data_IF_441901618343
#
_entry.id   IF_441901618343
#
_cell.length_a   1.000
_cell.length_b   1.000
_cell.length_c   1.000
_cell.angle_alpha   90.00
_cell.angle_beta   90.00
_cell.angle_gamma   90.00
#
_symmetry.space_group_name_H-M   'P 1'
#
loop_
_entity.id
_entity.type
_entity.pdbx_description
1 polymer ?
#
# COMPACT_ATOMS: atom_id res chain seq x y z
N UNK A 1 9.94 17.12 16.13
CA UNK A 1 10.36 15.85 15.50
C UNK A 1 9.25 15.93 14.12
N UNK A 2 9.38 15.57 13.62
CA UNK A 2 8.97 15.16 12.18
C UNK A 2 6.91 14.18 12.64
N UNK A 3 6.13 14.73 12.06
CA UNK A 3 5.29 13.76 12.18
C UNK A 3 5.36 12.70 11.63
N UNK A 4 4.99 11.55 12.45
CA UNK A 4 4.80 9.78 11.24
C UNK A 4 3.74 9.95 10.52
N UNK A 5 4.08 9.59 9.17
CA UNK A 5 2.84 9.86 8.21
C UNK A 5 2.57 8.35 7.18
N UNK A 6 1.30 8.44 6.93
CA UNK A 6 0.99 6.94 6.14
C UNK A 6 0.66 8.16 4.75
N UNK A 7 0.82 7.16 3.75
CA UNK A 7 -0.10 7.09 2.25
C UNK A 7 -0.95 6.39 2.22
N UNK A 8 -2.35 7.15 1.91
CA UNK A 8 -2.99 5.96 1.75
C UNK A 8 -3.46 6.27 0.25
N UNK A 9 -3.46 4.82 -0.45
CA UNK A 9 -3.09 5.12 -1.93
C UNK A 9 -4.42 4.58 -2.64
N UNK A 10 -5.04 4.86 -3.25
CA UNK A 10 -6.71 4.71 -3.69
C UNK A 10 -6.62 4.44 -5.58
N UNK A 11 -6.33 2.90 -5.14
CA UNK A 11 -6.34 2.39 -6.96
C UNK A 11 -7.66 2.52 -7.66
N UNK A 12 -8.80 2.91 -7.15
CA UNK A 12 -9.78 3.28 -7.98
C UNK A 12 -9.52 3.75 -8.92
N UNK A 13 -10.27 3.88 -10.25
CA UNK A 13 -10.34 4.76 -11.39
C UNK A 13 -11.82 6.06 -10.69
N UNK A 14 -12.34 5.43 -10.03
CA UNK A 14 -13.52 6.07 -9.47
C UNK A 14 -12.49 7.57 -7.98
N UNK A 15 -12.52 8.73 -8.21
CA UNK A 15 -11.31 9.24 -7.30
C UNK A 15 -11.95 9.30 -5.77
N UNK A 16 -13.31 9.17 -5.29
CA UNK A 16 -14.33 9.14 -4.41
C UNK A 16 -15.23 8.14 -4.26
N UNK A 17 -14.72 7.04 -4.74
CA UNK A 17 -15.88 6.11 -5.02
C UNK A 17 -15.56 4.84 -3.64
N UNK A 18 -15.86 3.62 -3.45
CA UNK A 18 -16.39 3.20 -2.43
C UNK A 18 -14.87 2.41 -1.56
N UNK A 19 -13.31 2.70 -2.62
CA UNK A 19 -12.18 2.52 -1.57
C UNK A 19 -11.72 3.89 -1.13
N UNK A 20 -12.47 4.74 -1.60
CA UNK A 20 -11.84 5.97 -1.13
C UNK A 20 -12.51 6.31 -0.03
N UNK A 21 -13.98 5.38 0.17
CA UNK A 21 -14.57 5.74 1.74
C UNK A 21 -14.07 4.63 2.65
N UNK A 22 -13.57 3.20 2.18
CA UNK A 22 -12.80 2.62 2.83
C UNK A 22 -11.46 3.40 3.45
N UNK A 23 -10.82 3.77 2.98
CA UNK A 23 -9.66 4.53 2.82
C UNK A 23 -9.79 5.47 3.99
N UNK A 24 -10.56 6.22 3.68
CA UNK A 24 -10.92 7.53 4.20
C UNK A 24 -11.11 7.17 5.74
N UNK A 25 -11.80 5.98 6.23
CA UNK A 25 -12.36 5.64 7.66
C UNK A 25 -11.08 5.14 8.56
N UNK A 26 -10.14 4.44 7.20
CA UNK A 26 -8.72 4.21 7.94
C UNK A 26 -8.01 5.68 8.59
N UNK A 27 -7.89 6.42 6.98
CA UNK A 27 -7.38 7.89 7.76
C UNK A 27 -7.43 8.47 8.38
N UNK A 28 -9.11 9.11 8.96
CA UNK A 28 -9.57 9.55 10.23
C UNK A 28 -9.41 8.53 10.80
N UNK A 29 -9.93 7.51 11.67
CA UNK A 29 -8.99 6.61 12.81
C UNK A 29 -7.74 7.27 12.49
N UNK A 30 -6.66 7.31 11.81
CA UNK A 30 -5.32 7.29 12.30
C UNK A 30 -5.11 8.99 12.69
N UNK A 31 -5.75 9.79 11.64
CA UNK A 31 -5.71 11.11 12.44
C UNK A 31 -6.13 11.47 13.82
N UNK A 32 -7.11 10.99 14.06
CA UNK A 32 -7.75 10.97 15.17
C UNK A 32 -6.40 10.29 16.46
N UNK A 33 -5.49 9.60 16.55
CA UNK A 33 -4.76 8.80 16.60
C UNK A 33 -3.14 9.75 16.81
N UNK A 34 -3.05 10.77 16.32
CA UNK A 34 -2.17 12.06 15.62
C UNK A 34 -1.42 11.35 14.60
N UNK A 35 -1.25 10.80 13.68
CA UNK A 35 -0.83 10.30 12.64
C UNK A 35 -1.14 11.03 11.31
N UNK A 36 -0.29 11.82 10.94
CA UNK A 36 -0.89 11.90 9.41
C UNK A 36 -0.96 11.31 8.18
N UNK A 37 -1.85 11.86 7.54
CA UNK A 37 -2.29 11.10 6.73
C UNK A 37 -2.33 11.61 5.07
N UNK A 38 -2.12 11.05 4.21
CA UNK A 38 -1.97 11.71 2.69
C UNK A 38 -2.75 10.64 1.70
N UNK A 39 -3.97 11.31 1.14
CA UNK A 39 -4.72 10.43 0.52
C UNK A 39 -3.98 10.46 -1.24
N UNK A 40 -3.50 9.18 -1.64
CA UNK A 40 -2.96 9.25 -3.00
C UNK A 40 -3.35 8.64 -3.84
N UNK A 41 -4.09 9.41 -5.04
CA UNK A 41 -4.90 8.92 -6.48
C UNK A 41 -4.10 8.90 -7.27
N UNK A 42 -4.06 7.76 -7.84
CA UNK A 42 -3.16 6.95 -8.98
C UNK A 42 -4.37 7.44 -10.55
N UNK A 43 -4.95 7.71 -10.06
CA UNK A 43 -6.02 8.37 -11.05
C UNK A 43 -6.65 7.59 -12.41
N UNK A 44 -7.56 8.18 -13.11
CA UNK A 44 -8.36 6.94 -14.46
C UNK A 44 -7.17 7.02 -15.43
N UNK A 45 -5.79 7.81 -15.84
CA UNK A 45 -5.56 7.29 -16.99
C UNK A 45 -4.98 6.01 -16.81
N UNK A 46 -4.48 5.19 -17.94
CA UNK A 46 -4.45 3.82 -18.22
C UNK A 46 -2.37 4.23 -17.80
N UNK A 47 -2.33 3.07 -17.13
CA UNK A 47 -0.84 2.96 -16.38
C UNK A 47 -0.54 1.58 -17.14
N UNK A 48 0.54 1.72 -17.88
CA UNK A 48 0.96 0.89 -18.37
C UNK A 48 1.84 -0.36 -18.04
N UNK A 49 1.91 -1.76 -17.43
CA UNK A 49 2.62 -2.40 -17.08
C UNK A 49 4.31 -2.28 -16.83
N UNK A 50 4.83 -3.08 -15.65
CA UNK A 50 6.37 -3.19 -16.44
C UNK A 50 7.19 -3.96 -17.66
N UNK A 51 7.58 -3.24 -18.52
CA UNK A 51 8.23 -3.92 -19.53
C UNK A 51 9.61 -4.10 -19.77
N UNK A 52 9.81 -4.98 -18.07
CA UNK A 52 11.10 -5.24 -18.48
C UNK A 52 12.78 -4.42 -18.69
N UNK A 53 12.74 -3.22 -19.17
CA UNK A 53 13.66 -2.82 -19.55
C UNK A 53 14.56 -2.25 -18.78
N UNK A 54 14.45 -3.12 -17.51
CA UNK A 54 15.71 -2.78 -16.07
C UNK A 54 16.13 -1.48 -16.23
N UNK A 55 16.09 -0.72 -17.14
CA UNK A 55 16.54 0.73 -16.87
C UNK A 55 16.81 1.48 -15.20
N UNK A 56 15.20 0.81 -14.66
CA UNK A 56 15.34 1.06 -13.08
C UNK A 56 17.05 1.42 -12.22
N UNK A 57 17.73 0.15 -12.80
CA UNK A 57 19.21 -0.32 -11.92
C UNK A 57 19.99 0.75 -12.10
N UNK A 58 19.87 1.43 -13.67
CA UNK A 58 20.52 2.54 -13.77
C UNK A 58 20.55 3.94 -13.31
N UNK A 59 19.16 4.25 -13.05
CA UNK A 59 18.69 5.39 -13.07
C UNK A 59 18.07 5.40 -11.75
N UNK A 60 17.57 4.43 -10.69
CA UNK A 60 17.06 4.35 -9.72
C UNK A 60 15.38 4.28 -9.67
N UNK A 61 14.69 5.08 -10.46
CA UNK A 61 13.36 4.66 -10.70
C UNK A 61 12.90 4.38 -12.33
N UNK A 62 11.55 3.88 -11.92
CA UNK A 62 10.81 4.27 -13.21
C UNK A 62 11.33 4.53 -14.43
N UNK A 63 11.83 3.81 -15.56
CA UNK A 63 11.69 4.87 -16.51
C UNK A 63 10.43 5.74 -17.51
N UNK A 64 9.38 5.23 -17.25
CA UNK A 64 7.52 6.17 -17.62
C UNK A 64 8.01 7.17 -16.49
N UNK A 65 8.03 8.45 -16.66
CA UNK A 65 7.98 9.30 -16.02
C UNK A 65 6.05 9.83 -15.93
N UNK A 66 5.97 9.10 -14.97
CA UNK A 66 3.89 9.26 -14.86
C UNK A 66 4.19 8.91 -13.38
N UNK A 67 2.57 8.91 -12.67
CA UNK A 67 1.96 8.41 -11.67
C UNK A 67 3.14 7.63 -10.67
N UNK A 68 3.61 6.99 -11.19
CA UNK A 68 4.23 5.85 -10.53
C UNK A 68 5.72 6.02 -9.60
N UNK A 69 5.99 7.30 -10.73
CA UNK A 69 7.77 8.50 -10.04
C UNK A 69 6.99 9.31 -9.45
N UNK A 70 5.80 9.71 -9.45
CA UNK A 70 5.19 10.61 -8.47
C UNK A 70 5.10 9.81 -7.08
N UNK A 71 4.25 8.84 -6.85
CA UNK A 71 4.05 8.02 -5.56
C UNK A 71 5.33 7.78 -5.07
N UNK A 72 6.75 7.35 -5.66
CA UNK A 72 8.00 7.16 -5.17
C UNK A 72 8.41 7.90 -4.83
N UNK A 73 8.02 9.22 -4.99
CA UNK A 73 9.06 10.49 -4.44
C UNK A 73 8.42 10.68 -3.06
N UNK A 74 6.76 10.57 -2.57
CA UNK A 74 6.17 10.22 -1.66
C UNK A 74 6.39 9.79 -0.64
N UNK A 75 6.85 8.18 -1.43
CA UNK A 75 6.80 6.96 -0.64
C UNK A 75 8.64 7.27 0.28
N UNK A 76 8.98 7.68 0.01
CA UNK A 76 10.37 8.34 0.37
C UNK A 76 10.01 8.73 2.05
N UNK A 77 9.16 9.69 2.26
CA UNK A 77 9.41 10.36 3.30
C UNK A 77 8.35 9.83 3.82
N UNK A 78 7.37 8.67 3.52
CA UNK A 78 6.13 8.25 4.31
C UNK A 78 6.84 7.14 5.23
N UNK A 79 6.13 7.22 6.65
CA UNK A 79 6.56 5.98 7.48
C UNK A 79 5.32 4.87 7.07
N UNK A 80 4.87 4.75 6.31
CA UNK A 80 3.61 3.55 6.49
C UNK A 80 2.76 3.66 5.61
N UNK A 81 1.84 2.63 4.58
CA UNK A 81 0.59 2.57 3.61
C UNK A 81 -0.54 1.71 3.83
N UNK A 82 -1.38 2.30 3.40
CA UNK A 82 -2.37 1.37 2.80
C UNK A 82 -2.95 1.69 1.40
N UNK A 83 -2.87 0.44 0.56
CA UNK A 83 -3.11 0.38 -0.35
C UNK A 83 -4.63 -0.18 -0.65
N UNK A 84 -5.34 0.46 -1.37
CA UNK A 84 -6.80 0.45 -1.66
C UNK A 84 -7.41 -0.14 -3.48
N UNK A 85 -7.53 -1.08 -3.36
CA UNK A 85 -8.19 -1.20 -4.81
C UNK A 85 -9.52 -2.03 -4.54
N UNK A 86 -10.51 -1.36 -5.80
CA UNK A 86 -11.59 -2.10 -6.06
C UNK A 86 -11.44 -3.51 -6.50
N UNK A 87 -12.15 -4.73 -6.65
CA UNK A 87 -12.21 -5.78 -7.38
C UNK A 87 -12.87 -5.26 -8.78
N UNK A 88 -12.39 -6.03 -9.53
CA UNK A 88 -12.66 -5.31 -11.44
C UNK A 88 -12.38 -6.51 -11.71
N UNK A 89 -13.62 -7.34 -12.07
CA UNK A 89 -14.03 -8.24 -12.81
C UNK A 89 -13.58 -9.99 -11.54
N UNK A 90 -11.99 -9.61 -11.64
CA UNK A 90 -12.03 -11.51 -11.32
C UNK A 90 -10.96 -10.88 -10.25
N UNK A 91 -10.24 -9.44 -9.80
CA UNK A 91 -8.87 -9.50 -9.04
C UNK A 91 -8.94 -7.70 -8.89
N UNK A 92 -7.73 -7.74 -8.40
CA UNK A 92 -7.15 -6.03 -8.39
C UNK A 92 -7.71 -5.19 -9.77
N UNK A 93 -7.60 -3.86 -9.44
CA UNK A 93 -7.71 -3.28 -10.87
C UNK A 93 -6.63 -3.58 -11.74
N UNK A 94 -6.72 -3.29 -12.34
CA UNK A 94 -5.70 -3.75 -13.66
C UNK A 94 -4.99 -2.44 -13.95
N UNK A 95 -4.95 -1.39 -13.34
CA UNK A 95 -4.15 -0.15 -12.99
C UNK A 95 -3.61 0.09 -11.73
N UNK A 96 -3.79 -0.87 -10.74
CA UNK A 96 -3.64 -0.80 -9.23
C UNK A 96 -2.48 -1.94 -9.61
N UNK A 97 -2.74 -3.16 -10.56
CA UNK A 97 -1.54 -4.33 -10.21
C UNK A 97 -0.70 -3.59 -11.52
N UNK A 98 -0.77 -2.66 -12.21
CA UNK A 98 0.43 -1.94 -13.27
C UNK A 98 1.45 -1.00 -12.57
N UNK A 99 0.28 -0.48 -11.53
CA UNK A 99 1.24 0.85 -10.92
C UNK A 99 2.15 -0.01 -9.52
N UNK A 100 1.45 -1.25 -8.77
CA UNK A 100 2.40 -1.79 -7.91
C UNK A 100 3.58 -2.47 -8.50
N UNK A 101 3.62 -3.50 -9.86
CA UNK A 101 4.37 -3.39 -10.47
C UNK A 101 5.53 -2.79 -10.87
N UNK A 102 4.98 -1.96 -11.58
CA UNK A 102 6.52 -0.55 -11.55
C UNK A 102 6.98 -0.21 -10.17
N UNK A 103 6.34 0.40 -9.11
CA UNK A 103 6.56 1.28 -8.26
C UNK A 103 7.58 -0.24 -7.39
N UNK A 104 7.27 -1.12 -6.94
CA UNK A 104 7.68 -2.05 -5.95
C UNK A 104 9.06 -2.73 -7.01
N UNK A 105 9.05 -2.81 -8.16
CA UNK A 105 9.80 -3.55 -9.08
C UNK A 105 11.07 -2.91 -9.33
N UNK A 106 10.77 -0.95 -9.47
CA UNK A 106 11.88 -0.29 -9.76
C UNK A 106 12.49 0.33 -8.66
N UNK A 107 11.68 -0.06 -7.32
CA UNK A 107 12.45 1.10 -5.78
C UNK A 107 13.22 -0.59 -5.25
N UNK A 108 12.77 -2.03 -5.46
CA UNK A 108 13.99 -2.86 -5.19
C UNK A 108 15.21 -2.67 -6.32
N UNK A 109 15.10 -2.60 -7.30
CA UNK A 109 15.88 -3.22 -8.06
C UNK A 109 16.60 -1.53 -8.47
N UNK A 110 16.50 -0.35 -8.22
CA UNK A 110 16.99 1.16 -8.53
C UNK A 110 17.40 1.34 -7.67
N UNK A 111 17.17 1.38 -6.41
CA UNK A 111 17.56 2.14 -5.01
C UNK A 111 17.70 1.27 -3.79
N UNK A 112 17.52 -0.22 -4.14
CA UNK A 112 17.61 -0.88 -2.66
C UNK A 112 16.66 -0.99 -1.98
N UNK A 113 15.34 -0.52 -2.26
CA UNK A 113 14.02 -0.71 -1.21
C UNK A 113 13.80 0.14 -0.08
N UNK A 114 14.70 1.37 -0.21
CA UNK A 114 14.78 2.58 0.52
C UNK A 114 13.03 2.84 1.09
N UNK A 115 12.89 3.50 0.04
CA UNK A 115 11.26 3.73 0.37
C UNK A 115 10.25 2.48 1.06
N UNK A 116 10.27 1.30 1.09
CA UNK A 116 9.29 0.42 1.13
C UNK A 116 10.17 -0.75 2.92
N UNK A 117 11.84 -0.63 2.91
CA UNK A 117 11.82 -1.69 3.91
C UNK A 117 11.66 -1.31 5.34
N UNK A 118 11.33 -2.66 5.79
CA UNK A 118 10.22 -2.63 7.14
C UNK A 118 9.61 -1.47 7.33
N UNK A 119 8.88 -0.51 6.63
CA UNK A 119 7.65 0.49 6.59
C UNK A 119 6.59 -0.47 7.05
N UNK A 120 5.46 -0.50 7.36
CA UNK A 120 4.12 -1.06 7.83
C UNK A 120 3.43 -1.08 6.59
N UNK A 121 2.85 -2.00 6.11
CA UNK A 121 1.69 -1.76 4.92
C UNK A 121 0.53 -2.40 5.74
N UNK A 122 -0.36 -2.42 4.35
CA UNK A 122 -1.64 -2.93 4.98
C UNK A 122 -2.85 -2.66 3.30
N UNK A 123 -3.29 -3.86 3.39
CA UNK A 123 -4.31 -3.85 2.05
C UNK A 123 -6.00 -3.78 2.35
N UNK A 124 -6.18 -2.99 1.46
CA UNK A 124 -7.91 -2.68 1.94
C UNK A 124 -8.41 -3.31 0.07
N UNK A 125 -9.83 -3.90 0.09
CA UNK A 125 -10.10 -4.18 -0.82
C UNK A 125 -11.24 -3.71 -0.64
N UNK A 126 -12.21 -3.16 -1.78
CA UNK A 126 -13.52 -2.96 -2.11
C UNK A 126 -14.31 -3.48 -2.77
N UNK A 127 -15.66 -4.24 -2.68
CA UNK A 127 -16.15 -5.08 -4.00
C UNK A 127 -17.93 -4.79 -3.59
N UNK A 128 -18.59 -5.06 -4.57
CA UNK A 128 -19.96 -5.40 -4.38
C UNK A 128 -20.52 -6.45 -4.20
N UNK A 129 -19.83 -7.70 -3.94
CA UNK A 129 -19.97 -8.96 -3.79
C UNK A 129 -18.56 -9.54 -3.18
N UNK A 130 -18.18 -10.27 -4.32
CA UNK A 130 -17.00 -10.95 -4.46
C UNK A 130 -15.59 -10.66 -5.01
N UNK A 131 -14.73 -11.72 -4.74
CA UNK A 131 -13.03 -11.59 -5.23
C UNK A 131 -12.51 -10.95 -4.32
N UNK A 132 -12.77 -10.17 -2.99
CA UNK A 132 -11.98 -9.69 -2.11
C UNK A 132 -10.76 -10.34 -1.84
N UNK A 133 -11.24 -11.51 -0.75
CA UNK A 133 -9.78 -12.46 -0.97
C UNK A 133 -8.96 -12.76 -1.19
N UNK A 134 -9.31 -13.05 -3.03
CA UNK A 134 -8.30 -13.23 -3.85
C UNK A 134 -7.27 -11.75 -4.15
N UNK A 135 -8.25 -10.93 -4.02
CA UNK A 135 -7.19 -9.62 -4.23
C UNK A 135 -6.74 -9.06 -3.50
N UNK A 136 -7.16 -9.66 -2.01
CA UNK A 136 -6.10 -8.99 -0.86
C UNK A 136 -5.01 -10.45 -0.81
N UNK A 137 -4.86 -11.20 -1.38
CA UNK A 137 -3.83 -12.06 -1.33
C UNK A 137 -2.47 -11.59 -2.21
N UNK A 138 -3.53 -11.42 -3.01
CA UNK A 138 -2.49 -10.75 -4.57
C UNK A 138 -2.12 -9.21 -3.93
N UNK A 139 -2.75 -8.78 -3.33
CA UNK A 139 -1.63 -7.33 -2.74
C UNK A 139 -0.85 -7.62 -1.72
N UNK A 140 -1.00 -8.67 -0.42
CA UNK A 140 0.02 -9.03 0.32
C UNK A 140 1.01 -9.47 -0.03
N UNK A 141 1.56 -10.11 -1.39
CA UNK A 141 2.23 -10.80 -1.69
C UNK A 141 3.22 -9.40 -2.45
N UNK A 142 2.76 -8.39 -2.42
CA UNK A 142 3.87 -7.24 -3.08
C UNK A 142 4.71 -6.50 -1.54
N UNK A 143 3.73 -6.65 -0.48
CA UNK A 143 4.33 -6.24 0.54
C UNK A 143 5.23 -7.77 1.25
N UNK A 144 5.09 -8.56 1.14
CA UNK A 144 6.13 -9.28 1.45
C UNK A 144 7.14 -9.52 1.20
N UNK A 145 7.17 -9.40 -0.49
CA UNK A 145 8.51 -9.49 -0.83
C UNK A 145 9.29 -8.18 -0.46
N UNK A 146 8.68 -6.88 -0.37
CA UNK A 146 9.43 -6.03 0.11
C UNK A 146 10.05 -5.75 1.70
N UNK A 147 9.53 -6.74 2.32
CA UNK A 147 10.06 -6.92 3.74
C UNK A 147 9.12 -5.38 4.18
N UNK A 148 7.93 -5.48 3.88
CA UNK A 148 7.08 -4.44 4.30
C UNK A 148 6.21 -5.60 5.72
N UNK A 149 6.16 -5.31 7.26
CA UNK A 149 5.11 -5.98 7.90
C UNK A 149 3.99 -5.54 7.77
N UNK A 150 3.26 -6.44 7.28
CA UNK A 150 1.54 -6.18 7.40
C UNK A 150 0.62 -6.27 8.23
N UNK A 151 0.22 -5.09 8.35
CA UNK A 151 -0.95 -4.99 9.46
C UNK A 151 -1.82 -5.43 9.02
N UNK A 152 -2.98 -5.96 9.93
CA UNK A 152 -3.36 -6.91 9.94
C UNK A 152 -4.77 -6.02 11.04
N UNK A 153 -6.12 -6.62 10.53
CA UNK A 153 -7.14 -6.13 11.56
C UNK A 153 -7.69 -7.01 12.17
N UNK A 154 -9.48 -7.15 12.64
CA UNK A 154 -9.66 -8.20 13.03
C UNK A 154 -10.29 -9.73 12.05
N UNK A 155 -10.35 -8.80 10.53
CA UNK A 155 -11.11 -9.91 9.60
C UNK A 155 -10.00 -9.30 8.40
N UNK A 156 -10.71 -9.89 7.34
CA UNK A 156 -9.74 -9.57 5.95
C UNK A 156 -10.07 -8.24 5.84
N UNK A 157 -9.28 -6.95 5.55
CA UNK A 157 -9.46 -5.37 4.89
C UNK A 157 -10.42 -5.31 3.70
N UNK A 158 -11.75 -5.47 3.89
CA UNK A 158 -12.50 -5.12 2.71
C UNK A 158 -13.80 -5.03 3.57
N UNK A 159 -14.45 -4.27 2.16
CA UNK A 159 -15.41 -3.51 2.47
C UNK A 159 -16.71 -3.64 1.16
N UNK A 160 -18.01 -3.72 1.29
CA UNK A 160 -18.66 -4.33 0.56
C UNK A 160 -19.83 -2.85 0.19
N UNK A 161 -20.03 -2.62 -1.09
CA UNK A 161 -21.07 -1.97 -1.68
C UNK A 161 -20.74 -1.70 -3.10
N UNK A 162 -21.61 -1.29 -3.71
CA UNK A 162 -21.36 -0.49 -5.55
C UNK A 162 -21.40 0.63 -5.32
N UNK A 163 -21.85 1.41 -4.34
CA UNK A 163 -21.66 3.00 -4.39
C UNK A 163 -21.25 3.28 -2.94
N UNK A 164 -20.70 4.57 -2.31
CA UNK A 164 -19.90 4.66 -1.41
C UNK A 164 -21.27 5.22 -0.44
N UNK A 165 -22.25 5.19 -0.24
CA UNK A 165 -23.15 5.00 0.50
C UNK A 165 -23.51 3.54 1.08
N UNK A 166 -23.68 3.03 0.40
CA UNK A 166 -23.59 1.30 0.71
C UNK A 166 -22.38 1.00 1.11
N UNK A 167 -21.17 1.54 1.27
CA UNK A 167 -19.88 0.60 1.77
C UNK A 167 -20.23 1.57 3.37
N UNK A 168 -20.55 2.73 3.83
CA UNK A 168 -20.96 3.80 4.41
C UNK A 168 -21.97 2.77 5.96
N UNK A 169 -22.71 1.80 4.93
CA UNK A 169 -23.93 1.01 5.77
C UNK A 169 -23.10 -0.92 6.11
N UNK A 170 -22.25 -0.82 5.37
CA UNK A 170 -21.40 -2.03 6.02
C UNK A 170 -20.38 -2.19 7.05
N UNK A 171 -20.94 -1.77 8.19
CA UNK A 171 -21.21 -2.28 9.23
C UNK A 171 -19.82 -2.62 10.13
N UNK A 172 -19.47 -3.91 9.39
CA UNK A 172 -18.46 -4.85 9.48
C UNK A 172 -17.51 -4.47 9.15
N UNK A 173 -17.43 -4.25 7.42
CA UNK A 173 -16.53 -3.68 6.72
C UNK A 173 -15.95 -2.30 7.67
N UNK A 174 -16.44 -1.03 7.96
CA UNK A 174 -16.24 0.06 8.77
C UNK A 174 -15.60 -0.13 9.55
N UNK A 175 -16.05 -1.09 10.59
CA UNK A 175 -15.59 -1.35 12.16
C UNK A 175 -13.80 -1.95 11.67
N UNK A 176 -13.43 -2.94 10.53
CA UNK A 176 -12.99 -3.44 10.27
C UNK A 176 -11.26 -2.61 9.84
N UNK A 177 -11.92 -1.56 9.13
CA UNK A 177 -11.13 -0.60 8.44
C UNK A 177 -10.64 0.24 9.38
N UNK A 178 -11.52 0.58 11.21
CA UNK A 178 -11.29 1.72 12.27
C UNK A 178 -10.28 0.25 13.02
N UNK A 179 -9.94 -0.77 13.02
CA UNK A 179 -9.69 -1.38 13.52
C UNK A 179 -8.29 -1.58 13.15
N UNK A 180 -7.80 -1.72 11.68
CA UNK A 180 -7.19 -1.52 10.79
C UNK A 180 -6.05 -0.01 11.35
N UNK A 181 -6.86 1.09 10.86
CA UNK A 181 -6.22 2.41 11.51
C UNK A 181 -5.35 2.21 13.02
N UNK A 182 -6.10 1.67 13.60
CA UNK A 182 -5.48 1.64 15.06
C UNK A 182 -4.72 0.80 15.59
N UNK A 183 -4.67 -0.48 14.77
CA UNK A 183 -3.32 -1.61 15.25
C UNK A 183 -1.99 -0.77 13.86
N UNK A 184 -2.35 -0.16 13.04
CA UNK A 184 -1.36 0.69 12.38
C UNK A 184 -0.61 1.79 13.10
N UNK A 185 -1.70 2.35 13.38
CA UNK A 185 -1.36 3.96 15.11
C UNK A 185 -0.30 2.79 15.68
N UNK A 186 -1.03 1.89 16.35
CA UNK A 186 0.59 1.12 17.55
C UNK A 186 1.64 0.70 17.10
N UNK A 187 1.31 -0.22 16.03
CA UNK A 187 2.63 -0.29 14.95
C UNK A 187 3.84 0.86 14.91
N UNK A 188 3.30 1.66 14.06
CA UNK A 188 4.03 3.40 13.32
C UNK A 188 4.52 3.74 15.22
N UNK A 189 3.98 3.58 16.29
CA UNK A 189 4.38 4.14 17.49
C UNK A 189 5.47 3.36 18.68
N UNK A 190 5.41 1.95 17.83
CA UNK A 190 6.22 0.82 18.51
C UNK A 190 7.33 1.45 17.65
N UNK A 191 7.31 1.45 16.44
CA UNK A 191 8.98 1.98 15.71
C UNK A 191 9.42 2.80 15.74
N UNK A 192 8.65 4.04 16.44
CA UNK A 192 9.38 5.52 16.68
C UNK A 192 9.56 5.19 18.23
N UNK A 193 9.10 4.48 19.09
CA UNK A 193 10.11 4.21 20.01
C UNK A 193 11.07 3.76 20.50
N UNK A 194 11.60 2.51 19.20
CA UNK A 194 12.51 1.93 19.25
C UNK A 194 13.47 2.64 18.45
N UNK A 195 13.12 3.72 17.81
CA UNK A 195 14.09 4.52 17.05
C UNK A 195 14.78 5.27 17.89
N UNK A 196 13.95 5.90 18.75
CA UNK A 196 13.94 7.02 20.19
C UNK A 196 15.18 5.91 21.32
N UNK A 197 15.15 5.35 20.97
CA UNK A 197 15.78 4.04 21.88
C UNK A 197 16.69 3.66 21.00
N UNK A 198 17.16 4.08 20.13
CA UNK A 198 18.37 3.38 19.35
C UNK A 198 18.22 2.21 18.93
N UNK A 199 17.40 1.32 18.89
CA UNK A 199 17.43 0.18 18.32
C UNK A 199 17.57 0.52 16.81
N UNK A 200 18.87 -0.17 16.58
CA UNK A 200 19.10 -0.56 14.59
C UNK A 200 18.11 -1.05 14.39
N UNK A 201 18.09 -0.68 12.70
CA UNK A 201 17.64 -2.06 11.89
C UNK A 201 18.27 -3.40 11.81
N UNK A 202 17.64 -4.05 10.96
CA UNK A 202 18.45 -5.74 10.85
C UNK A 202 19.22 -5.25 10.15
N UNK A 203 20.52 -5.74 10.00
CA UNK A 203 21.97 -5.93 8.89
C UNK A 203 21.03 -6.38 7.70
N UNK A 204 21.41 -5.96 6.66
CA UNK A 204 20.77 -6.47 5.45
C UNK A 204 22.06 -7.30 4.72
N UNK A 205 21.50 -8.48 4.69
CA UNK A 205 22.59 -9.71 3.88
C UNK A 205 22.70 -9.13 2.37
N UNK A 206 23.25 -9.99 1.65
CA UNK A 206 23.89 -9.22 0.31
C UNK A 206 22.42 -10.44 -0.51
N UNK A 207 21.62 -10.48 -1.50
CA UNK A 207 20.73 -10.99 -1.67
C UNK A 207 21.38 -12.35 -2.66
N UNK A 208 20.97 -13.43 -2.19
CA UNK A 208 21.44 -14.69 -2.78
C UNK A 208 19.98 -15.23 -3.79
N UNK A 209 20.35 -15.74 -5.62
CA UNK A 209 19.33 -15.45 -6.31
C UNK A 209 20.40 -16.74 -6.81
N UNK A 210 18.64 -17.49 -6.89
CA UNK A 210 18.93 -19.01 -7.65
C UNK A 210 18.05 -19.46 -8.62
N UNK A 211 18.59 -20.21 -9.74
CA UNK A 211 17.21 -20.60 -10.75
C UNK A 211 17.32 -22.10 -10.54
N UNK A 212 16.62 -22.70 -11.34
CA UNK A 212 16.36 -24.09 -11.52
C UNK A 212 16.98 -24.29 -12.68
N UNK A 213 17.39 -23.48 -13.64
CA UNK A 213 18.64 -24.02 -14.47
C UNK A 213 20.16 -23.51 -13.73
N UNK A 214 20.57 -24.83 -13.95
CA UNK A 214 22.67 -24.63 -13.49
C UNK A 214 23.19 -24.67 -14.79
#
# INVERSE_FOLDING_TARGET
MSKVKVLLVNGSPNEKGCTYTALQEVGRTLEGLGIETEMFWIGKKPIGGCIACHKCRDIGRCVFNDVVNEFRAKALTADGFVFGSPVHYAALAGNMTSFMDRVFYSEANGNGNKAFYLKPAAAVISARRAGTTVSFDQMNKYFTIQEMPVISSRYWNEVHGAVPEEVLQDKEGMYTMRVLGRNMAYFLRCQEAARQAGVALPEQEAPIFTNFIR
#
